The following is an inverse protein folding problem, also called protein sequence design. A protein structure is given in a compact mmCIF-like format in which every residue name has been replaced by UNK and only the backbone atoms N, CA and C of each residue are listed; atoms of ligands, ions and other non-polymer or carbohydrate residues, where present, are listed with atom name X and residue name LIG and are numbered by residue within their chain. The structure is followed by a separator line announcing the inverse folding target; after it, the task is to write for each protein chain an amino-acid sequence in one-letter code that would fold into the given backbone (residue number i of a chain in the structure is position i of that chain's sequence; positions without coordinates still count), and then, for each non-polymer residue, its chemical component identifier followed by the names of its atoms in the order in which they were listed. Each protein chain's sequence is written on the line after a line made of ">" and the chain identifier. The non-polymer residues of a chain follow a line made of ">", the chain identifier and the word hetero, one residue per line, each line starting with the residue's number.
data_IF_757702827837
#
_entry.id   IF_757702827837
#
_cell.length_a   1.000
_cell.length_b   1.000
_cell.length_c   1.000
_cell.angle_alpha   90.00
_cell.angle_beta   90.00
_cell.angle_gamma   90.00
#
_symmetry.space_group_name_H-M   'P 1'
#
loop_
_entity.id
_entity.type
_entity.pdbx_description
1 polymer ?
#
# COMPACT_ATOMS: atom_id res chain seq x y z
N UNK A 1 14.06 -0.96 20.28
CA UNK A 1 15.54 -1.23 20.39
C UNK A 1 16.26 -1.85 19.80
N UNK A 2 17.57 -1.13 19.64
CA UNK A 2 17.98 -2.10 18.22
C UNK A 2 18.76 -3.43 18.73
N UNK A 3 18.87 -4.36 18.13
CA UNK A 3 20.01 -5.68 18.76
C UNK A 3 21.33 -5.10 19.06
N UNK A 4 21.30 -5.13 19.80
CA UNK A 4 23.60 -5.23 20.53
C UNK A 4 24.17 -6.31 19.59
N UNK A 5 25.22 -6.43 18.74
CA UNK A 5 25.71 -7.53 18.13
C UNK A 5 26.58 -7.96 19.49
N UNK A 6 27.08 -8.85 20.10
CA UNK A 6 27.76 -9.71 20.77
C UNK A 6 29.28 -8.92 20.09
N UNK A 7 30.42 -8.93 20.75
CA UNK A 7 31.65 -8.83 20.83
C UNK A 7 32.37 -9.94 19.84
N UNK A 8 33.03 -9.68 18.80
CA UNK A 8 33.54 -10.57 17.57
C UNK A 8 34.83 -11.15 18.19
N UNK A 9 34.64 -12.84 19.22
CA UNK A 9 35.61 -13.10 19.26
C UNK A 9 36.25 -13.68 18.43
N UNK A 10 37.85 -12.96 18.11
CA UNK A 10 38.65 -13.99 16.91
C UNK A 10 38.62 -15.29 18.07
N UNK A 11 39.13 -16.53 17.46
CA UNK A 11 38.87 -17.98 17.95
C UNK A 11 40.37 -17.83 17.83
N UNK A 12 41.52 -18.10 19.21
CA UNK A 12 42.68 -18.29 19.38
C UNK A 12 43.23 -19.94 18.92
N UNK A 13 44.50 -19.64 18.10
CA UNK A 13 44.70 -21.36 17.61
C UNK A 13 44.16 -22.24 18.80
N UNK A 14 44.04 -23.83 18.67
CA UNK A 14 44.18 -24.62 19.35
C UNK A 14 45.19 -25.15 20.00
N UNK A 15 45.72 -25.27 21.35
CA UNK A 15 46.43 -25.37 22.28
C UNK A 15 47.25 -26.44 21.56
N UNK A 16 48.66 -26.50 21.53
CA UNK A 16 49.48 -27.73 21.02
C UNK A 16 49.47 -28.85 22.47
N UNK A 17 49.31 -30.09 22.15
CA UNK A 17 49.40 -31.33 22.68
C UNK A 17 50.33 -31.26 23.55
N UNK A 18 50.21 -31.42 25.30
CA UNK A 18 51.32 -31.75 25.87
C UNK A 18 51.86 -32.61 25.52
N UNK A 19 53.53 -32.33 25.52
CA UNK A 19 55.13 -33.44 24.69
C UNK A 19 55.26 -33.82 26.30
N UNK A 20 55.20 -35.06 27.02
CA UNK A 20 55.61 -35.44 27.77
C UNK A 20 56.79 -36.40 27.80
N UNK A 21 58.26 -36.22 28.75
CA UNK A 21 58.72 -37.16 28.52
C UNK A 21 58.83 -38.26 29.29
N UNK A 22 59.83 -39.51 28.89
CA UNK A 22 59.26 -40.35 29.72
C UNK A 22 59.72 -40.61 30.81
N UNK A 23 60.56 -40.11 31.51
CA UNK A 23 61.41 -39.75 32.82
C UNK A 23 60.04 -39.29 33.89
N UNK A 24 59.08 -38.62 33.29
CA UNK A 24 57.99 -37.19 33.86
C UNK A 24 56.71 -37.96 33.63
N UNK A 25 56.80 -39.15 33.80
CA UNK A 25 55.45 -40.16 33.31
C UNK A 25 54.48 -39.91 35.09
N UNK A 26 55.22 -40.23 35.73
CA UNK A 26 54.12 -39.78 37.17
C UNK A 26 53.71 -38.73 37.64
N UNK A 27 54.00 -37.46 36.58
CA UNK A 27 53.48 -36.03 36.62
C UNK A 27 52.03 -36.05 35.39
N UNK A 28 52.46 -37.14 34.65
CA UNK A 28 51.45 -37.52 33.13
C UNK A 28 50.07 -37.05 33.30
N UNK A 29 49.46 -37.68 34.71
CA UNK A 29 48.43 -37.12 34.95
C UNK A 29 47.42 -36.49 34.98
N UNK A 30 48.57 -35.57 36.05
CA UNK A 30 48.05 -33.96 36.50
C UNK A 30 48.30 -33.17 35.36
N UNK A 31 49.30 -33.48 34.23
CA UNK A 31 49.32 -32.51 33.36
C UNK A 31 48.00 -32.65 32.41
N UNK A 32 47.79 -34.29 32.07
CA UNK A 32 46.75 -34.00 31.21
C UNK A 32 45.28 -33.70 31.74
N UNK A 33 45.08 -33.83 33.11
CA UNK A 33 43.82 -33.51 34.04
C UNK A 33 43.98 -32.13 34.02
N UNK A 34 44.70 -30.80 33.62
CA UNK A 34 44.37 -29.50 33.43
C UNK A 34 44.48 -29.42 32.44
N UNK A 35 45.29 -29.85 31.49
CA UNK A 35 45.10 -29.81 29.57
C UNK A 35 43.45 -29.88 29.59
N UNK A 36 43.14 -31.36 29.95
CA UNK A 36 41.52 -31.39 29.93
C UNK A 36 40.66 -30.44 30.62
N UNK A 37 40.68 -29.71 31.64
CA UNK A 37 40.08 -28.59 31.95
C UNK A 37 40.08 -27.46 31.81
N UNK A 38 40.84 -27.18 30.88
CA UNK A 38 40.99 -25.88 29.74
C UNK A 38 40.72 -25.86 28.69
N UNK A 39 40.65 -27.21 28.57
CA UNK A 39 39.33 -27.96 26.80
C UNK A 39 37.99 -27.65 27.20
N UNK A 40 37.69 -28.14 28.77
CA UNK A 40 36.52 -28.14 28.92
C UNK A 40 35.78 -26.83 29.31
N UNK A 41 36.66 -25.88 30.12
CA UNK A 41 36.13 -24.50 29.74
C UNK A 41 35.93 -23.36 28.99
N UNK A 42 37.22 -24.07 27.47
CA UNK A 42 36.99 -23.45 26.44
C UNK A 42 36.11 -23.97 25.65
N UNK A 43 35.58 -25.09 25.43
CA UNK A 43 33.98 -25.44 24.97
C UNK A 43 33.03 -25.02 25.54
N UNK A 44 33.02 -24.74 27.31
CA UNK A 44 31.99 -24.08 27.77
C UNK A 44 31.73 -22.63 26.86
N UNK A 45 33.02 -21.46 27.14
CA UNK A 45 33.30 -20.48 26.23
C UNK A 45 32.69 -20.53 25.25
N UNK A 46 32.75 -21.12 24.05
CA UNK A 46 33.11 -21.52 23.17
C UNK A 46 31.38 -21.95 22.82
N UNK A 47 30.40 -22.19 23.27
CA UNK A 47 29.62 -22.47 23.83
C UNK A 47 28.35 -21.56 24.04
N UNK A 48 28.50 -21.10 25.32
CA UNK A 48 27.69 -19.58 25.66
C UNK A 48 28.37 -18.53 24.30
N UNK A 49 29.36 -18.63 23.51
CA UNK A 49 29.45 -17.25 22.40
C UNK A 49 28.44 -18.04 21.12
N UNK A 50 28.20 -19.51 20.98
CA UNK A 50 27.18 -19.55 20.38
C UNK A 50 25.93 -19.32 20.57
N UNK A 51 25.10 -19.44 21.51
CA UNK A 51 24.05 -19.09 22.36
C UNK A 51 23.77 -17.64 22.17
N UNK A 52 25.27 -16.47 22.04
CA UNK A 52 24.86 -15.05 22.01
C UNK A 52 24.36 -15.01 20.84
N UNK A 53 25.61 -15.45 19.53
CA UNK A 53 25.03 -15.43 18.42
C UNK A 53 23.40 -16.01 18.16
N UNK A 54 23.07 -16.85 18.55
CA UNK A 54 21.95 -17.49 18.36
C UNK A 54 20.70 -16.94 18.59
N UNK A 55 20.57 -15.86 20.09
CA UNK A 55 20.00 -15.01 20.36
C UNK A 55 19.90 -13.54 19.68
N UNK A 56 21.06 -12.86 19.48
CA UNK A 56 21.16 -12.15 18.27
C UNK A 56 20.75 -12.15 16.97
N UNK A 57 20.93 -12.85 16.43
CA UNK A 57 20.20 -13.68 15.43
C UNK A 57 18.62 -13.49 14.94
N UNK A 58 18.19 -14.15 16.21
CA UNK A 58 16.37 -14.25 16.52
C UNK A 58 16.26 -12.65 16.96
N UNK A 59 16.45 -11.71 17.50
CA UNK A 59 16.28 -10.34 17.50
C UNK A 59 16.32 -9.81 16.26
N UNK A 60 17.62 -9.95 15.73
CA UNK A 60 17.81 -9.52 14.38
C UNK A 60 16.82 -9.71 13.69
N UNK A 61 16.32 -10.87 13.48
CA UNK A 61 15.04 -11.44 12.69
C UNK A 61 13.90 -10.90 12.67
N UNK A 62 13.24 -10.78 13.94
CA UNK A 62 12.22 -10.17 15.01
C UNK A 62 11.64 -8.85 14.53
N UNK A 63 13.10 -8.15 14.54
CA UNK A 63 13.43 -6.22 14.02
C UNK A 63 13.21 -6.47 12.07
N UNK A 64 13.64 -7.33 11.50
CA UNK A 64 13.38 -7.19 10.40
C UNK A 64 12.10 -7.16 9.89
N UNK A 65 11.31 -8.43 10.90
CA UNK A 65 9.60 -8.69 10.14
C UNK A 65 9.38 -7.65 10.34
N UNK A 66 9.45 -6.90 12.04
CA UNK A 66 8.73 -5.71 11.95
C UNK A 66 8.55 -4.63 11.20
N UNK A 67 10.36 -4.22 10.49
CA UNK A 67 10.34 -3.55 9.57
C UNK A 67 10.03 -3.51 8.38
N UNK A 68 9.81 -5.14 7.89
CA UNK A 68 8.97 -5.38 7.15
C UNK A 68 7.46 -4.55 6.60
N UNK A 69 7.05 -5.50 8.21
CA UNK A 69 5.44 -5.08 8.51
C UNK A 69 5.08 -3.66 8.50
N UNK A 70 6.15 -2.80 8.91
CA UNK A 70 5.71 -1.41 8.77
C UNK A 70 6.16 -0.51 7.17
N UNK A 71 6.89 -1.25 6.33
CA UNK A 71 7.16 -0.77 4.77
C UNK A 71 5.93 -1.29 4.61
N UNK A 72 5.27 -2.46 4.33
CA UNK A 72 4.05 -2.74 3.71
C UNK A 72 3.15 -2.16 4.17
N UNK A 73 2.95 -1.42 5.56
CA UNK A 73 1.95 -0.66 5.69
C UNK A 73 2.00 0.90 4.94
N UNK A 74 2.99 0.73 4.99
CA UNK A 74 3.63 2.57 4.55
C UNK A 74 3.35 2.54 2.56
N UNK A 75 3.66 1.29 2.54
CA UNK A 75 3.40 1.31 0.47
C UNK A 75 2.20 0.82 0.21
N UNK A 76 0.92 0.21 1.19
CA UNK A 76 -0.73 -0.04 1.18
C UNK A 76 -1.36 1.63 1.20
N UNK A 77 -0.84 2.30 2.18
CA UNK A 77 -0.86 3.61 2.54
C UNK A 77 -0.32 5.26 1.01
N UNK A 78 0.69 4.48 0.34
CA UNK A 78 1.05 5.37 -0.94
C UNK A 78 -0.29 4.70 -2.03
N UNK A 79 -0.37 3.92 -2.48
CA UNK A 79 -1.15 2.96 -2.84
C UNK A 79 -2.65 3.43 -3.12
N UNK A 80 -2.75 3.91 -1.54
CA UNK A 80 -4.46 4.45 -1.51
C UNK A 80 -4.07 6.19 -2.10
N UNK A 81 -3.13 6.99 -1.66
CA UNK A 81 -2.80 8.17 -1.94
C UNK A 81 -2.78 8.18 -3.56
N UNK A 82 -2.22 7.23 -4.17
CA UNK A 82 -2.51 7.57 -5.54
C UNK A 82 -3.74 7.29 -5.89
N UNK A 83 -4.54 6.55 -5.85
CA UNK A 83 -5.78 6.07 -6.39
C UNK A 83 -6.63 7.60 -6.11
N UNK A 84 -6.73 7.78 -4.97
CA UNK A 84 -7.42 9.19 -4.65
C UNK A 84 -6.79 10.35 -5.91
N UNK A 85 -5.69 10.60 -5.61
CA UNK A 85 -5.16 11.61 -6.63
C UNK A 85 -5.25 11.30 -8.13
N UNK A 86 -5.54 9.48 -8.69
CA UNK A 86 -6.20 9.41 -10.04
C UNK A 86 -7.67 9.56 -10.20
N UNK A 87 -8.62 9.60 -8.82
CA UNK A 87 -10.30 9.86 -8.82
C UNK A 87 -10.38 11.34 -8.74
N UNK A 88 -9.26 12.16 -8.37
CA UNK A 88 -9.44 14.17 -8.54
C UNK A 88 -9.12 14.41 -9.94
N UNK A 89 -8.31 13.56 -10.61
CA UNK A 89 -7.91 14.06 -11.82
C UNK A 89 -9.44 13.39 -12.86
N UNK A 90 -9.85 12.71 -12.89
CA UNK A 90 -10.60 12.06 -13.33
C UNK A 90 -11.94 12.85 -13.51
N UNK A 91 -12.32 13.33 -11.96
CA UNK A 91 -13.02 14.18 -11.19
C UNK A 91 -13.25 15.49 -12.07
N UNK A 92 -11.78 16.13 -12.36
CA UNK A 92 -11.42 17.18 -13.15
C UNK A 92 -12.12 16.97 -14.79
N UNK A 93 -11.86 15.89 -15.54
CA UNK A 93 -11.76 15.99 -16.71
C UNK A 93 -13.44 15.67 -16.74
N UNK A 94 -13.79 14.57 -16.35
CA UNK A 94 -15.45 14.86 -16.44
C UNK A 94 -16.00 15.85 -16.38
N UNK A 95 -16.03 16.81 -15.70
CA UNK A 95 -16.58 17.74 -15.12
C UNK A 95 -16.42 18.86 -15.78
N UNK A 96 -14.73 19.22 -16.83
CA UNK A 96 -14.68 20.35 -17.76
C UNK A 96 -15.39 19.59 -19.06
N UNK A 97 -15.43 18.13 -19.22
CA UNK A 97 -16.26 17.90 -20.38
C UNK A 97 -17.81 17.58 -20.08
N UNK A 98 -18.42 17.54 -18.95
CA UNK A 98 -19.89 17.87 -18.89
C UNK A 98 -19.79 19.36 -18.89
N UNK A 99 -19.51 20.14 -18.01
CA UNK A 99 -19.30 21.41 -17.91
C UNK A 99 -19.66 22.36 -19.76
N UNK A 100 -18.34 22.14 -20.51
CA UNK A 100 -18.55 22.27 -21.88
C UNK A 100 -19.05 21.86 -23.33
N UNK A 101 -20.26 20.32 -22.77
CA UNK A 101 -21.11 19.84 -23.39
C UNK A 101 -22.26 20.68 -23.10
N UNK A 102 -22.18 21.14 -22.08
CA UNK A 102 -23.40 21.88 -21.31
C UNK A 102 -23.86 23.12 -22.16
N UNK A 103 -22.38 23.82 -22.53
CA UNK A 103 -22.69 24.70 -22.87
C UNK A 103 -22.26 24.85 -24.06
N UNK A 104 -21.75 24.45 -24.83
CA UNK A 104 -22.26 23.81 -26.26
C UNK A 104 -23.75 23.52 -26.51
N UNK A 105 -24.20 22.76 -25.99
CA UNK A 105 -26.11 22.43 -25.86
C UNK A 105 -26.53 23.25 -25.99
N UNK A 106 -26.25 24.34 -24.95
CA UNK A 106 -27.56 25.36 -24.17
C UNK A 106 -27.61 26.56 -25.66
N UNK A 107 -25.83 26.95 -26.00
CA UNK A 107 -25.78 27.80 -26.99
C UNK A 107 -26.04 27.51 -28.35
N UNK A 108 -26.13 26.51 -28.75
CA UNK A 108 -26.80 25.93 -29.99
C UNK A 108 -28.12 25.71 -29.98
N UNK A 109 -29.17 25.37 -28.60
CA UNK A 109 -30.36 25.51 -28.23
C UNK A 109 -30.99 26.50 -28.42
N UNK A 110 -30.14 27.46 -27.77
CA UNK A 110 -31.03 29.34 -27.75
C UNK A 110 -30.81 30.20 -29.05
N UNK A 111 -29.54 29.51 -30.44
CA UNK A 111 -29.48 29.81 -31.65
C UNK A 111 -30.69 29.15 -32.66
N UNK A 112 -31.01 27.73 -32.38
CA UNK A 112 -32.08 27.66 -33.11
C UNK A 112 -33.38 27.99 -32.59
N UNK A 113 -33.64 28.38 -31.50
CA UNK A 113 -34.53 29.41 -31.14
C UNK A 113 -35.43 30.15 -31.57
N UNK A 114 -33.92 31.21 -32.11
CA UNK A 114 -33.93 32.36 -32.32
C UNK A 114 -34.06 32.53 -34.06
N UNK A 115 -34.81 31.58 -34.43
CA UNK A 115 -34.69 31.31 -36.32
C UNK A 115 -33.68 31.14 -37.13
N UNK A 116 -32.97 31.23 -36.77
CA UNK A 116 -31.59 31.90 -37.61
C UNK A 116 -30.85 30.78 -38.02
N UNK A 117 -31.59 29.30 -37.51
CA UNK A 117 -31.00 27.75 -38.37
C UNK A 117 -32.10 27.33 -38.24
N UNK A 118 -32.39 26.94 -39.41
CA UNK A 118 -33.48 26.00 -39.96
C UNK A 118 -32.42 24.90 -40.66
N UNK A 119 -32.04 24.04 -40.15
CA UNK A 119 -30.58 22.67 -40.00
C UNK A 119 -29.96 22.71 -38.91
N UNK A 120 -30.34 20.67 -38.91
CA UNK A 120 -29.15 20.25 -38.33
C UNK A 120 -29.34 19.85 -36.55
N UNK A 121 -29.83 18.81 -36.48
CA UNK A 121 -29.52 18.62 -35.22
C UNK A 121 -28.32 17.91 -34.56
N UNK A 122 -27.52 18.10 -35.57
CA UNK A 122 -26.26 17.79 -35.50
C UNK A 122 -24.99 18.41 -34.08
N UNK A 123 -25.40 19.57 -34.15
CA UNK A 123 -24.49 20.11 -33.02
C UNK A 123 -25.27 19.86 -31.85
N UNK A 124 -26.41 20.20 -31.41
CA UNK A 124 -26.39 19.55 -29.96
C UNK A 124 -26.68 18.16 -29.50
N UNK A 125 -26.60 16.99 -30.47
CA UNK A 125 -25.97 15.81 -30.02
C UNK A 125 -24.79 15.81 -29.80
N UNK A 126 -23.93 16.74 -30.59
CA UNK A 126 -22.50 16.50 -29.80
C UNK A 126 -22.36 17.27 -29.04
N UNK A 127 -23.10 18.15 -28.14
CA UNK A 127 -23.21 18.88 -26.79
C UNK A 127 -23.62 17.64 -25.54
N UNK A 128 -24.91 16.96 -26.01
CA UNK A 128 -25.36 15.88 -25.50
C UNK A 128 -24.14 14.85 -25.16
N UNK A 129 -23.42 14.35 -26.43
CA UNK A 129 -22.63 12.95 -26.70
C UNK A 129 -21.25 13.15 -25.60
N UNK A 130 -20.86 14.75 -25.48
CA UNK A 130 -19.76 15.17 -24.69
C UNK A 130 -20.20 14.79 -23.58
N UNK A 131 -21.40 15.37 -22.53
CA UNK A 131 -21.97 15.23 -21.31
C UNK A 131 -22.10 13.52 -20.99
N UNK A 132 -22.52 12.88 -21.78
CA UNK A 132 -22.84 11.25 -21.55
C UNK A 132 -20.99 10.95 -21.34
N UNK A 133 -20.48 11.18 -22.55
CA UNK A 133 -19.05 10.67 -22.28
C UNK A 133 -18.31 11.13 -21.10
N UNK A 134 -18.46 12.32 -20.19
CA UNK A 134 -17.99 12.49 -19.01
C UNK A 134 -18.39 12.24 -17.86
N UNK A 135 -19.89 11.99 -18.45
CA UNK A 135 -20.73 11.24 -16.92
C UNK A 135 -19.94 9.77 -17.26
N UNK A 136 -19.99 9.12 -17.85
CA UNK A 136 -19.49 7.47 -18.36
C UNK A 136 -17.66 7.46 -17.80
N UNK A 137 -16.88 8.50 -17.83
CA UNK A 137 -15.72 8.35 -17.35
C UNK A 137 -15.71 8.63 -15.69
N UNK A 138 -16.79 9.61 -15.65
CA UNK A 138 -16.98 9.85 -14.14
C UNK A 138 -17.81 8.67 -13.16
N UNK A 139 -18.67 7.73 -14.03
CA UNK A 139 -18.80 6.61 -13.56
C UNK A 139 -17.92 5.46 -13.26
N UNK A 140 -17.23 5.45 -14.64
CA UNK A 140 -15.91 4.99 -14.89
C UNK A 140 -14.74 5.09 -13.41
N UNK A 141 -14.76 6.14 -13.25
CA UNK A 141 -13.86 6.20 -12.01
C UNK A 141 -13.98 6.05 -10.69
N UNK A 142 -15.55 5.90 -10.58
CA UNK A 142 -16.29 5.80 -9.15
C UNK A 142 -16.02 4.09 -9.41
N UNK A 143 -16.81 3.42 -10.41
CA UNK A 143 -15.93 1.97 -10.39
C UNK A 143 -14.93 1.20 -10.05
N UNK A 144 -13.92 2.00 -10.47
CA UNK A 144 -12.69 2.01 -10.42
C UNK A 144 -12.53 1.72 -8.79
N UNK A 145 -12.03 3.17 -8.01
CA UNK A 145 -12.42 3.60 -6.83
C UNK A 145 -13.06 2.49 -6.35
N UNK A 146 -13.92 2.01 -6.02
CA UNK A 146 -14.91 0.92 -5.33
C UNK A 146 -14.40 -0.56 -5.70
N UNK A 147 -14.14 -0.92 -6.77
CA UNK A 147 -13.21 -1.87 -7.06
C UNK A 147 -11.89 -1.98 -6.15
N UNK A 148 -10.96 -0.75 -6.56
CA UNK A 148 -10.27 -0.90 -5.26
C UNK A 148 -10.05 -1.02 -3.68
N UNK A 149 -11.28 -0.32 -3.43
CA UNK A 149 -11.98 -0.51 -1.94
C UNK A 149 -11.90 -1.98 -1.32
N UNK A 150 -12.67 -2.60 -3.03
CA UNK A 150 -12.96 -3.99 -2.21
C UNK A 150 -11.60 -4.62 -2.35
N UNK A 151 -10.75 -5.10 -3.70
CA UNK A 151 -9.71 -5.66 -3.69
C UNK A 151 -8.45 -5.19 -2.45
N UNK A 152 -8.23 -4.04 -1.90
CA UNK A 152 -7.73 -3.63 -0.81
C UNK A 152 -8.20 -4.65 0.91
N UNK A 153 -10.00 -4.61 0.62
CA UNK A 153 -10.60 -5.23 1.95
C UNK A 153 -10.09 -6.67 1.48
N UNK A 154 -10.27 -7.01 0.42
CA UNK A 154 -9.73 -8.67 0.16
C UNK A 154 -8.65 -8.98 0.89
N UNK A 155 -7.38 -8.24 0.32
CA UNK A 155 -6.07 -8.21 0.86
C UNK A 155 -5.61 -7.83 2.21
N UNK A 156 -6.41 -7.14 2.93
CA UNK A 156 -5.99 -6.82 4.16
C UNK A 156 -7.14 -7.96 5.24
N UNK A 157 -7.77 -8.61 4.70
CA UNK A 157 -8.50 -9.97 5.14
C UNK A 157 -7.30 -11.44 5.46
N UNK A 158 -6.88 -11.54 4.00
CA UNK A 158 -5.78 -12.41 4.04
C UNK A 158 -4.28 -12.07 5.16
N UNK A 159 -4.09 -10.54 4.70
CA UNK A 159 -2.97 -10.34 5.77
C UNK A 159 -3.45 -9.97 7.23
N UNK A 160 -4.52 -10.18 7.64
CA UNK A 160 -5.25 -10.04 9.05
C UNK A 160 -5.30 -11.27 9.72
N UNK A 161 -5.44 -12.91 8.93
CA UNK A 161 -5.26 -13.69 8.86
C UNK A 161 -4.09 -14.31 8.59
N UNK A 162 -3.64 -13.92 8.49
CA UNK A 162 -1.88 -14.15 8.38
C UNK A 162 -1.48 -13.51 9.83
N UNK A 163 -1.78 -12.96 10.70
CA UNK A 163 -0.99 -12.16 11.31
C UNK A 163 -0.30 -10.75 11.54
N UNK A 164 -0.13 -10.41 10.59
CA UNK A 164 0.72 -9.60 9.70
C UNK A 164 0.40 -7.79 9.82
N UNK A 165 -0.62 -7.87 10.33
CA UNK A 165 -1.12 -6.48 10.69
C UNK A 165 -1.92 -6.02 11.93
N UNK A 166 -1.30 -5.88 12.69
CA UNK A 166 -1.81 -5.36 13.98
C UNK A 166 -2.24 -3.84 14.26
N UNK A 167 -2.34 -2.94 13.11
CA UNK A 167 -2.49 -1.29 12.89
C UNK A 167 -4.05 -1.12 13.10
N UNK A 168 -4.48 -0.70 13.72
CA UNK A 168 -5.56 0.25 13.72
C UNK A 168 -5.74 1.79 12.58
N UNK A 169 -5.84 1.39 11.24
CA UNK A 169 -6.14 2.59 10.69
C UNK A 169 -7.99 2.89 10.25
N UNK A 170 -8.44 3.44 11.49
CA UNK A 170 -9.56 4.53 11.07
C UNK A 170 -10.05 4.92 9.51
N UNK A 171 -11.03 4.63 9.09
CA UNK A 171 -11.34 4.74 7.28
C UNK A 171 -11.47 6.39 7.23
N UNK A 172 -10.67 7.50 7.36
CA UNK A 172 -11.81 8.62 6.31
C UNK A 172 -12.09 8.20 5.44
N UNK A 173 -13.72 8.34 4.97
CA UNK A 173 -14.82 8.35 4.24
C UNK A 173 -13.88 9.57 2.95
N UNK A 174 -13.35 9.01 2.08
CA UNK A 174 -13.06 9.63 1.10
C UNK A 174 -13.62 10.86 0.44
N UNK A 175 -13.87 11.82 1.08
CA UNK A 175 -14.19 13.13 0.77
C UNK A 175 -14.80 13.03 -1.10
N UNK A 176 -13.35 12.75 -1.76
CA UNK A 176 -13.52 12.73 -3.31
C UNK A 176 -15.04 11.83 -3.58
N UNK A 177 -14.86 10.82 -3.10
CA UNK A 177 -16.19 9.97 -3.54
C UNK A 177 -17.33 10.41 -3.14
N UNK A 178 -17.75 11.28 -2.31
CA UNK A 178 -18.86 11.79 -1.71
C UNK A 178 -19.04 13.11 -2.33
N UNK A 179 -17.98 13.87 -3.26
CA UNK A 179 -17.94 14.57 -4.21
C UNK A 179 -18.19 14.10 -5.63
N UNK A 180 -17.49 13.05 -6.04
CA UNK A 180 -17.78 12.28 -7.26
C UNK A 180 -19.40 11.55 -7.35
N UNK A 181 -20.03 11.19 -6.31
CA UNK A 181 -21.38 10.85 -6.38
C UNK A 181 -22.47 11.96 -6.57
N UNK A 182 -21.94 13.08 -6.10
CA UNK A 182 -22.88 14.38 -5.83
C UNK A 182 -23.38 14.80 -7.31
N UNK A 183 -21.41 14.55 -7.88
CA UNK A 183 -21.49 15.59 -9.50
C UNK A 183 -22.10 14.64 -10.50
N UNK A 184 -22.15 13.04 -9.92
CA UNK A 184 -22.66 12.10 -10.94
C UNK A 184 -24.10 12.10 -10.93
N UNK A 185 -24.95 12.41 -9.87
CA UNK A 185 -26.36 12.68 -9.38
C UNK A 185 -26.94 14.35 -10.50
N UNK A 186 -26.44 15.02 -9.84
CA UNK A 186 -26.19 15.95 -10.69
C UNK A 186 -26.46 16.05 -12.30
N UNK A 187 -25.53 15.40 -12.82
CA UNK A 187 -25.23 15.08 -14.50
C UNK A 187 -26.36 14.03 -14.41
N UNK A 188 -26.47 13.18 -13.99
CA UNK A 188 -27.70 12.62 -14.44
C UNK A 188 -29.18 13.38 -14.52
N UNK A 189 -29.52 14.12 -13.26
CA UNK A 189 -30.52 15.16 -13.24
C UNK A 189 -30.66 15.89 -14.76
N UNK A 190 -29.49 16.81 -14.99
CA UNK A 190 -29.50 17.29 -16.01
C UNK A 190 -29.41 16.76 -17.54
N UNK A 191 -29.13 15.42 -17.63
CA UNK A 191 -29.27 14.72 -18.96
C UNK A 191 -30.56 14.23 -18.81
N UNK A 192 -31.18 13.75 -17.64
CA UNK A 192 -33.10 13.02 -17.70
C UNK A 192 -33.65 14.39 -18.09
N UNK A 193 -33.18 15.63 -17.44
CA UNK A 193 -33.78 16.40 -17.97
C UNK A 193 -34.07 16.78 -19.41
N UNK A 194 -32.45 17.21 -19.91
CA UNK A 194 -32.34 16.98 -21.37
C UNK A 194 -32.95 16.00 -22.53
N UNK A 195 -33.22 14.94 -21.95
CA UNK A 195 -33.70 13.70 -22.94
C UNK A 195 -35.04 13.79 -22.93
N UNK A 196 -35.43 14.10 -21.59
CA UNK A 196 -36.81 13.45 -21.42
C UNK A 196 -37.80 14.65 -22.14
N UNK A 197 -37.17 16.19 -21.79
CA UNK A 197 -38.05 17.11 -21.79
C UNK A 197 -39.10 17.50 -20.97
N UNK A 198 -38.49 16.71 -19.92
CA UNK A 198 -39.43 16.67 -18.69
C UNK A 198 -39.31 18.29 -17.94
N UNK A 199 -40.03 18.84 -17.93
CA UNK A 199 -40.80 20.17 -17.35
C UNK A 199 -40.53 20.14 -16.14
N UNK A 200 -39.77 19.51 -15.09
CA UNK A 200 -39.80 19.07 -13.28
C UNK A 200 -39.69 20.10 -12.90
N UNK A 201 -39.27 21.39 -13.06
CA UNK A 201 -39.65 22.26 -12.23
C UNK A 201 -40.39 23.54 -13.55
N UNK A 202 -41.33 23.54 -13.59
CA UNK A 202 -42.67 24.36 -14.22
C UNK A 202 -43.56 23.82 -13.51
N UNK A 203 -44.80 24.62 -12.66
CA UNK A 203 -45.99 24.70 -13.00
C UNK A 203 -46.17 25.74 -13.87
#
# INVERSE_FOLDING_TARGET
>A
MEPIRPERVVPETVPDLPQIAAEEASQASTIYSRFRTGLSRRRTGLSEHRTDLSEFRTDLSEHRTELGMRRTGMAIQRTRMAADRTLMAELRTSLSMIGFGFTIYETFRSLAKADMLTGSHAPRNFGLALILLGMLILAGGIWRHIQFANELRRRRLELTEQGLIHGESAYPISVSLVVALGLLLVGCVAAANIIFGLTLFGS
#
